data_IF_767419220128
#
_entry.id   IF_767419220128
#
_cell.length_a   1.000
_cell.length_b   1.000
_cell.length_c   1.000
_cell.angle_alpha   90.00
_cell.angle_beta   90.00
_cell.angle_gamma   90.00
#
_symmetry.space_group_name_H-M   'P 1'
#
loop_
_entity.id
_entity.type
_entity.pdbx_description
1 polymer ?
#
# COMPACT_ATOMS: atom_id res chain seq x y z
N UNK A 1 -44.49 33.68 1.55
CA UNK A 1 -43.31 32.90 1.39
C UNK A 1 -43.30 31.86 0.84
N UNK A 2 -42.50 32.12 -0.21
CA UNK A 2 -42.18 30.84 -1.79
C UNK A 2 -41.08 30.03 -1.42
N UNK A 3 -41.54 28.76 -1.44
CA UNK A 3 -40.65 27.94 -0.97
C UNK A 3 -39.84 27.96 -2.38
N UNK A 4 -38.37 28.18 -2.25
CA UNK A 4 -37.21 27.89 -3.26
C UNK A 4 -36.93 26.84 -3.42
N UNK A 5 -38.04 25.97 -4.21
CA UNK A 5 -37.76 24.48 -5.09
C UNK A 5 -36.77 24.33 -5.93
N UNK A 6 -35.18 23.67 -5.23
CA UNK A 6 -34.21 23.39 -5.89
C UNK A 6 -34.62 23.17 -7.41
N UNK A 7 -33.91 24.34 -8.62
CA UNK A 7 -33.58 23.86 -10.02
C UNK A 7 -33.13 21.97 -10.44
N UNK A 8 -34.34 21.89 -11.01
CA UNK A 8 -33.15 20.31 -11.26
C UNK A 8 -32.24 20.45 -11.89
N UNK A 9 -31.33 21.46 -12.32
CA UNK A 9 -29.87 21.95 -12.68
C UNK A 9 -28.89 21.74 -11.29
N UNK A 10 -29.65 21.88 -10.40
CA UNK A 10 -29.04 22.19 -8.93
C UNK A 10 -29.19 21.01 -8.03
N UNK A 11 -30.51 20.26 -8.39
CA UNK A 11 -30.66 18.92 -7.51
C UNK A 11 -29.39 17.78 -9.00
N UNK A 12 -29.42 17.89 -10.09
CA UNK A 12 -28.29 17.08 -10.90
C UNK A 12 -27.32 17.57 -10.62
N UNK A 13 -26.49 18.75 -10.43
CA UNK A 13 -25.17 18.92 -10.08
C UNK A 13 -24.91 18.65 -8.81
N UNK A 14 -25.92 18.57 -7.82
CA UNK A 14 -25.85 17.82 -5.82
C UNK A 14 -25.32 16.41 -6.00
N UNK A 15 -26.35 15.65 -7.34
CA UNK A 15 -26.13 13.77 -7.36
C UNK A 15 -24.54 13.83 -7.81
N UNK A 16 -24.52 14.94 -8.42
CA UNK A 16 -23.33 14.07 -9.15
C UNK A 16 -22.03 14.45 -8.47
N UNK A 17 -21.96 15.68 -7.81
CA UNK A 17 -20.75 15.76 -6.41
C UNK A 17 -21.32 14.67 -5.70
N UNK A 18 -21.97 14.47 -5.39
CA UNK A 18 -22.28 13.24 -4.07
C UNK A 18 -21.94 11.76 -4.80
N UNK A 19 -21.94 11.52 -6.34
CA UNK A 19 -21.59 10.50 -6.67
C UNK A 19 -19.90 10.12 -6.82
N UNK A 20 -19.55 11.77 -7.11
CA UNK A 20 -18.24 11.84 -7.15
C UNK A 20 -17.42 11.51 -5.87
N UNK A 21 -17.69 12.17 -4.28
CA UNK A 21 -17.72 11.67 -3.08
C UNK A 21 -17.89 10.55 -3.12
N UNK A 22 -18.79 9.83 -2.95
CA UNK A 22 -18.25 8.64 -2.87
C UNK A 22 -17.70 7.29 -4.00
N UNK A 23 -17.53 7.96 -5.15
CA UNK A 23 -16.23 6.80 -5.91
C UNK A 23 -14.81 7.41 -5.13
N UNK A 24 -14.95 8.81 -4.70
CA UNK A 24 -13.53 8.91 -4.12
C UNK A 24 -13.57 8.39 -2.56
N UNK A 25 -14.39 8.16 -1.70
CA UNK A 25 -14.64 7.39 -0.68
C UNK A 25 -13.83 6.23 -0.84
N UNK A 26 -14.81 5.09 -1.64
CA UNK A 26 -14.52 3.76 -2.00
C UNK A 26 -12.98 4.09 -2.52
N UNK A 27 -12.65 4.53 -3.15
CA UNK A 27 -11.12 4.76 -3.66
C UNK A 27 -10.08 4.65 -2.77
N UNK A 28 -10.52 5.59 -2.23
CA UNK A 28 -9.76 5.38 -0.51
C UNK A 28 -9.95 5.04 0.32
N UNK A 29 -10.91 3.97 0.49
CA UNK A 29 -11.05 3.11 1.46
C UNK A 29 -10.41 1.74 1.12
N UNK A 30 -10.51 1.62 -0.19
CA UNK A 30 -9.77 -0.11 -1.21
C UNK A 30 -8.50 0.32 -0.80
N UNK A 31 -8.24 1.74 -1.08
CA UNK A 31 -6.42 1.48 -1.05
C UNK A 31 -6.37 1.54 0.73
N UNK A 32 -6.72 2.05 1.57
CA UNK A 32 -6.98 1.68 2.91
C UNK A 32 -6.82 0.76 3.22
N UNK A 33 -7.82 -0.49 2.66
CA UNK A 33 -7.60 -2.10 2.91
C UNK A 33 -6.60 -2.79 2.46
N UNK A 34 -6.05 -2.48 1.58
CA UNK A 34 -4.69 -2.75 0.87
C UNK A 34 -3.90 -2.32 1.67
N UNK A 35 -3.18 -1.47 2.27
CA UNK A 35 -2.05 -0.99 3.29
C UNK A 35 -2.73 -1.35 4.78
N UNK A 36 -3.68 -2.39 5.10
CA UNK A 36 -3.30 -2.65 6.23
C UNK A 36 -1.96 -3.59 6.84
N UNK A 37 -1.96 -3.21 7.97
CA UNK A 37 -0.58 -4.03 8.21
C UNK A 37 -1.09 -5.85 7.92
N UNK A 38 -1.76 -5.84 8.54
CA UNK A 38 -2.53 -7.51 8.23
C UNK A 38 -2.64 -7.80 6.36
N UNK A 39 -2.51 -6.63 6.07
CA UNK A 39 -2.52 -7.15 4.20
C UNK A 39 -1.07 -7.30 3.71
N UNK A 40 -0.43 -6.52 4.40
CA UNK A 40 1.52 -6.53 4.29
C UNK A 40 2.09 -7.43 4.83
N UNK A 41 1.27 -7.98 6.00
CA UNK A 41 2.15 -9.16 6.23
C UNK A 41 1.28 -10.71 5.07
N UNK A 42 -0.06 -10.67 4.86
CA UNK A 42 -0.71 -12.17 4.12
C UNK A 42 0.42 -11.67 2.65
N UNK A 43 0.44 -10.48 2.30
CA UNK A 43 1.19 -10.84 1.04
C UNK A 43 3.07 -10.90 1.02
N UNK A 44 3.66 -10.74 2.69
CA UNK A 44 4.36 -10.72 2.18
C UNK A 44 4.88 -12.72 2.69
N UNK A 45 3.91 -13.48 3.29
CA UNK A 45 3.88 -14.80 3.12
C UNK A 45 3.59 -15.58 1.83
N UNK A 46 2.55 -14.56 0.87
CA UNK A 46 2.45 -14.99 -0.72
C UNK A 46 3.73 -15.06 -1.38
N UNK A 47 4.67 -13.98 -0.74
CA UNK A 47 5.99 -13.93 -1.90
C UNK A 47 6.16 -14.55 -1.17
N UNK A 48 7.10 -15.59 0.10
CA UNK A 48 7.59 -16.29 0.93
C UNK A 48 7.16 -17.51 -0.27
N UNK A 49 5.98 -17.90 0.11
CA UNK A 49 5.55 -19.28 -0.45
C UNK A 49 5.89 -19.19 -1.95
N UNK A 50 5.83 -17.99 -2.96
CA UNK A 50 6.55 -18.03 -4.21
C UNK A 50 7.82 -18.53 -4.15
N UNK A 51 8.72 -17.91 -3.32
CA UNK A 51 10.09 -17.91 -3.55
C UNK A 51 10.82 -19.37 -2.79
N UNK A 52 9.66 -20.22 -2.00
CA UNK A 52 10.35 -21.38 -2.37
C UNK A 52 9.51 -22.27 -3.10
N UNK A 53 8.56 -22.34 -3.77
CA UNK A 53 8.21 -22.59 -5.52
C UNK A 53 9.69 -22.36 -6.02
N UNK A 54 9.94 -21.52 -6.26
CA UNK A 54 11.50 -21.17 -7.70
C UNK A 54 12.83 -21.89 -6.68
N UNK A 55 12.60 -21.98 -5.27
CA UNK A 55 13.81 -22.92 -4.81
C UNK A 55 13.73 -24.77 -5.23
N UNK A 56 12.73 -24.76 -4.98
CA UNK A 56 12.33 -26.26 -5.32
C UNK A 56 12.44 -26.36 -6.42
N UNK A 57 12.18 -25.37 -7.20
CA UNK A 57 12.37 -25.39 -9.00
C UNK A 57 13.66 -25.91 -9.57
N UNK A 58 14.25 -24.75 -9.27
CA UNK A 58 15.78 -24.78 -9.21
C UNK A 58 16.39 -26.15 -8.83
N UNK A 59 16.34 -26.14 -7.65
CA UNK A 59 16.84 -27.27 -6.99
C UNK A 59 16.95 -28.69 -7.39
N UNK A 60 15.39 -29.02 -8.08
CA UNK A 60 14.63 -30.25 -9.22
C UNK A 60 15.80 -30.38 -10.26
N UNK A 61 15.71 -28.80 -10.67
CA UNK A 61 16.21 -28.70 -12.27
C UNK A 61 17.98 -29.10 -12.14
N UNK A 62 18.62 -28.88 -11.22
CA UNK A 62 19.87 -28.87 -11.05
C UNK A 62 19.85 -30.39 -10.35
N UNK A 63 19.40 -31.27 -9.88
CA UNK A 63 19.02 -32.71 -9.61
C UNK A 63 18.91 -33.33 -11.29
N UNK A 64 18.17 -33.13 -11.66
CA UNK A 64 17.73 -33.44 -12.79
C UNK A 64 18.90 -33.71 -13.96
N UNK A 65 19.57 -32.38 -14.21
CA UNK A 65 20.36 -32.09 -15.26
C UNK A 65 21.50 -31.06 -14.73
N UNK A 66 22.65 -31.52 -14.20
CA UNK A 66 23.43 -31.08 -13.73
C UNK A 66 24.44 -30.11 -14.20
N UNK A 67 24.37 -30.53 -15.49
CA UNK A 67 25.75 -29.85 -16.45
C UNK A 67 24.23 -28.60 -17.10
N UNK A 68 23.55 -28.18 -16.84
CA UNK A 68 22.56 -27.02 -16.87
C UNK A 68 22.31 -26.30 -15.73
N UNK A 69 23.57 -26.40 -15.25
CA UNK A 69 23.12 -25.60 -13.41
C UNK A 69 23.60 -23.66 -13.04
N UNK A 70 24.31 -23.73 -14.83
CA UNK A 70 24.59 -22.26 -15.14
C UNK A 70 24.02 -21.44 -16.48
N UNK A 71 22.37 -22.24 -16.93
CA UNK A 71 22.04 -22.03 -17.76
C UNK A 71 21.23 -20.96 -17.54
N UNK A 72 21.12 -20.00 -18.13
CA UNK A 72 20.66 -18.48 -18.01
C UNK A 72 19.19 -18.99 -17.20
N UNK A 73 18.46 -19.75 -17.62
CA UNK A 73 17.06 -20.58 -17.18
C UNK A 73 16.78 -20.78 -15.74
N UNK A 74 17.93 -21.44 -15.38
CA UNK A 74 18.33 -21.94 -14.04
C UNK A 74 18.93 -20.89 -12.99
N UNK A 75 19.85 -19.64 -13.30
CA UNK A 75 20.37 -18.96 -12.71
C UNK A 75 18.95 -17.80 -12.72
N UNK A 76 18.02 -17.74 -13.45
CA UNK A 76 17.10 -16.69 -13.37
C UNK A 76 16.02 -17.18 -11.99
N UNK A 77 15.94 -18.86 -11.65
CA UNK A 77 15.24 -19.11 -10.95
C UNK A 77 15.89 -19.15 -9.49
N UNK A 78 17.10 -18.78 -9.32
CA UNK A 78 17.69 -18.69 -8.75
C UNK A 78 17.45 -17.23 -8.03
N UNK A 79 18.28 -16.08 -8.88
CA UNK A 79 17.47 -14.86 -8.79
C UNK A 79 16.21 -14.26 -8.57
N UNK A 80 15.30 -14.91 -8.84
CA UNK A 80 13.80 -14.91 -8.74
C UNK A 80 13.40 -15.08 -7.19
N UNK A 81 14.20 -16.30 -6.57
CA UNK A 81 13.89 -16.38 -5.24
C UNK A 81 14.46 -15.38 -4.38
N UNK A 82 15.76 -15.21 -4.87
CA UNK A 82 16.17 -13.79 -3.79
C UNK A 82 15.24 -12.91 -3.87
N UNK A 83 14.65 -12.22 -5.09
CA UNK A 83 13.95 -10.92 -5.34
C UNK A 83 12.73 -10.91 -4.93
N UNK A 84 12.17 -12.10 -4.70
CA UNK A 84 11.56 -12.39 -3.81
C UNK A 84 10.91 -12.68 -2.00
N UNK A 85 11.85 -12.77 -2.31
CA UNK A 85 12.51 -12.83 -0.42
C UNK A 85 12.86 -11.23 -0.05
N UNK A 86 13.18 -10.39 -0.60
CA UNK A 86 13.83 -8.57 -0.54
C UNK A 86 12.15 -8.28 -0.77
N UNK A 87 11.17 -8.56 -1.59
CA UNK A 87 9.90 -8.24 -1.81
C UNK A 87 8.91 -8.66 -0.14
N UNK A 88 9.48 -9.92 0.45
CA UNK A 88 8.53 -10.35 1.36
C UNK A 88 8.95 -9.40 2.54
N UNK A 89 10.81 -8.89 2.90
CA UNK A 89 10.49 -8.63 4.05
C UNK A 89 10.46 -6.84 3.81
N UNK A 90 10.35 -6.31 2.38
CA UNK A 90 10.01 -4.71 2.42
C UNK A 90 8.52 -4.82 2.58
N UNK A 91 7.32 -5.89 2.27
CA UNK A 91 6.27 -5.50 2.97
C UNK A 91 6.35 -5.82 4.70
N UNK A 92 7.29 -6.73 5.23
CA UNK A 92 6.91 -7.45 6.42
C UNK A 92 7.60 -5.46 7.35
N UNK A 93 8.37 -4.59 6.85
CA UNK A 93 9.36 -4.19 7.09
C UNK A 93 8.06 -2.55 6.91
N UNK A 94 6.68 -2.81 5.76
CA UNK A 94 6.32 -1.67 5.88
C UNK A 94 4.77 -2.05 6.81
N UNK A 95 4.57 -3.56 6.95
CA UNK A 95 3.76 -3.89 8.23
C UNK A 95 3.95 -3.65 9.74
N UNK A 96 5.22 -3.21 9.91
CA UNK A 96 5.67 -3.15 11.09
C UNK A 96 5.75 -1.18 11.24
N UNK A 97 5.85 -0.55 10.10
CA UNK A 97 5.74 0.59 10.16
C UNK A 97 4.35 1.12 10.45
N UNK A 98 3.25 0.25 9.70
CA UNK A 98 2.11 0.60 10.15
C UNK A 98 1.79 0.56 11.22
N UNK A 99 2.00 -0.13 11.83
CA UNK A 99 1.58 -0.75 13.05
C UNK A 99 2.15 0.10 14.33
N UNK A 100 3.55 0.43 14.14
CA UNK A 100 3.91 1.72 14.75
C UNK A 100 3.13 3.15 15.00
N UNK A 101 3.02 3.36 13.23
CA UNK A 101 1.97 4.57 13.11
C UNK A 101 0.49 4.74 13.69
N UNK A 102 0.53 3.05 13.98
CA UNK A 102 -1.34 3.28 14.21
C UNK A 102 -1.15 3.42 15.75
N UNK A 103 0.02 2.64 16.66
CA UNK A 103 0.19 2.63 17.65
C UNK A 103 0.03 4.18 18.29
N UNK A 104 1.25 4.67 17.59
CA UNK A 104 1.78 6.19 17.87
C UNK A 104 0.56 6.94 17.88
N UNK A 105 -0.64 6.77 17.08
CA UNK A 105 -1.74 7.65 17.10
C UNK A 105 -2.42 8.25 18.37
N UNK A 106 -2.03 8.12 19.50
CA UNK A 106 -2.41 8.86 20.40
C UNK A 106 -1.47 9.89 21.03
N UNK A 107 -0.10 10.45 20.44
CA UNK A 107 0.12 12.03 20.85
C UNK A 107 0.20 13.02 19.23
N UNK A 108 -1.11 13.59 19.20
CA UNK A 108 -1.20 14.72 18.74
C UNK A 108 -0.20 16.00 19.25
N UNK A 109 0.80 15.76 18.30
CA UNK A 109 1.25 17.43 19.05
C UNK A 109 0.44 18.20 18.72
N UNK A 110 0.03 19.20 19.53
CA UNK A 110 -0.65 20.36 20.14
C UNK A 110 0.18 21.40 19.40
N UNK A 111 -0.14 21.85 17.57
CA UNK A 111 0.79 22.52 16.64
C UNK A 111 0.18 23.74 17.49
N UNK A 112 1.11 24.28 18.57
CA UNK A 112 0.92 25.72 18.99
C UNK A 112 0.88 26.86 18.12
N UNK A 113 0.32 26.87 16.71
CA UNK A 113 -0.09 27.66 16.10
C UNK A 113 0.28 29.37 16.74
N UNK A 114 1.36 29.99 16.57
CA UNK A 114 1.29 31.61 16.46
C UNK A 114 2.43 32.10 17.35
N UNK A 115 3.30 31.65 16.33
CA UNK A 115 4.82 33.00 16.38
C UNK A 115 5.05 33.49 15.52
N UNK A 116 4.53 34.03 14.88
CA UNK A 116 5.16 35.34 13.76
C UNK A 116 4.34 37.02 14.46
N UNK A 117 5.46 37.28 15.18
CA UNK A 117 6.66 38.35 14.67
C UNK A 117 6.20 39.82 14.62
N UNK A 118 6.74 40.45 16.10
CA UNK A 118 6.24 42.08 15.71
C UNK A 118 7.33 42.12 14.15
N UNK A 119 6.62 43.26 13.57
CA UNK A 119 7.80 44.35 13.01
C UNK A 119 6.51 45.41 12.19
N UNK A 120 5.70 46.00 12.59
CA UNK A 120 5.32 47.39 12.20
C UNK A 120 5.69 48.54 12.42
N UNK A 121 6.63 49.02 11.20
CA UNK A 121 6.97 50.35 11.27
C UNK A 121 6.15 51.35 11.14
N UNK A 122 6.05 51.93 12.03
CA UNK A 122 5.66 53.57 12.27
C UNK A 122 5.88 54.13 13.40
#
# INVERSE_FOLDING_TARGET
MIANKPTAAAVLAQAQAASAALQAAIKAANHAADSTPLAFRQRAAEKEASAQHLLRAYEQRCKTYPHTRFTAPVVALWEGHFALREQASALLAQADRAEANAAGGSAAPAIHTLTHRATAAA
#
